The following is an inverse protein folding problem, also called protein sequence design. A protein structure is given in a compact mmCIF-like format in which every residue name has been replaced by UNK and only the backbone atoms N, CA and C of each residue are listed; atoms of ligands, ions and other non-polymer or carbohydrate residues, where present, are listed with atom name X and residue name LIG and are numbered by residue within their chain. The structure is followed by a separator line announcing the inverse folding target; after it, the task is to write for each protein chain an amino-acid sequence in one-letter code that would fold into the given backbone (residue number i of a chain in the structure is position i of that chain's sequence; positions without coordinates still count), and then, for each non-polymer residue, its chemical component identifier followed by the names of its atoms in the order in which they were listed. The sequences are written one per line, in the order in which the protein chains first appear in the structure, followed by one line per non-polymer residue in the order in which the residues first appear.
data_IF_690007470692
#
_entry.id   IF_690007470692
#
_cell.length_a   1.000
_cell.length_b   1.000
_cell.length_c   1.000
_cell.angle_alpha   90.00
_cell.angle_beta   90.00
_cell.angle_gamma   90.00
#
_symmetry.space_group_name_H-M   'P 1'
#
loop_
_entity.id
_entity.type
_entity.pdbx_description
1 polymer ?
#
# COMPACT_ATOMS: atom_id res chain seq x y z
N UNK A 1 -27.75 25.53 -39.86
CA UNK A 1 -27.36 26.18 -38.85
C UNK A 1 -27.95 25.06 -37.79
N UNK A 2 -27.06 24.05 -37.63
CA UNK A 2 -26.61 22.83 -36.68
C UNK A 2 -25.88 23.53 -35.18
N UNK A 3 -26.82 23.67 -33.92
CA UNK A 3 -26.07 24.06 -32.70
C UNK A 3 -25.53 22.68 -32.35
N UNK A 4 -24.33 22.31 -32.39
CA UNK A 4 -23.19 21.96 -31.67
C UNK A 4 -23.54 22.20 -30.29
N UNK A 5 -24.09 21.46 -29.25
CA UNK A 5 -23.68 21.18 -27.78
C UNK A 5 -22.35 20.46 -27.31
N UNK A 6 -21.56 21.35 -27.42
CA UNK A 6 -20.16 21.18 -26.90
C UNK A 6 -20.19 20.71 -25.65
N UNK A 7 -20.36 19.91 -24.87
CA UNK A 7 -20.14 19.66 -23.86
C UNK A 7 -18.82 20.15 -22.63
N UNK A 8 -18.83 20.94 -21.55
CA UNK A 8 -17.69 21.29 -21.28
C UNK A 8 -16.86 20.62 -20.84
N UNK A 9 -15.30 21.47 -20.91
CA UNK A 9 -13.91 20.21 -20.57
C UNK A 9 -13.54 20.19 -19.35
N UNK A 10 -14.26 20.73 -18.30
CA UNK A 10 -14.18 20.02 -17.07
C UNK A 10 -14.79 18.92 -16.67
N UNK A 11 -13.50 17.76 -16.46
CA UNK A 11 -14.07 16.47 -15.50
C UNK A 11 -13.32 15.36 -16.10
N UNK A 12 -12.32 15.17 -16.76
CA UNK A 12 -11.53 14.36 -17.02
C UNK A 12 -10.09 13.82 -16.75
N UNK A 13 -9.78 14.53 -15.67
CA UNK A 13 -7.85 14.26 -15.16
C UNK A 13 -8.10 14.64 -13.58
N UNK A 14 -9.02 13.98 -12.30
CA UNK A 14 -9.16 14.27 -11.01
C UNK A 14 -9.77 12.52 -10.57
N UNK A 15 -8.67 11.97 -10.87
CA UNK A 15 -8.82 10.55 -9.93
C UNK A 15 -8.20 9.70 -9.56
N UNK A 16 -6.90 9.78 -9.33
CA UNK A 16 -5.35 9.37 -9.45
C UNK A 16 -4.89 9.91 -7.73
N UNK A 17 -5.25 8.89 -6.70
CA UNK A 17 -4.97 9.20 -5.13
C UNK A 17 -5.72 8.13 -4.31
N UNK A 18 -6.15 6.84 -4.07
CA UNK A 18 -6.39 6.55 -3.02
C UNK A 18 -7.74 6.77 -2.18
N UNK A 19 -8.26 8.08 -2.57
CA UNK A 19 -9.58 8.73 -1.72
C UNK A 19 -10.80 9.19 -3.18
N UNK A 20 -10.35 8.82 -4.34
CA UNK A 20 -11.27 9.67 -5.25
C UNK A 20 -12.87 9.48 -5.36
N UNK A 21 -13.07 8.25 -4.33
CA UNK A 21 -14.25 7.66 -4.22
C UNK A 21 -15.48 7.71 -2.53
N UNK A 22 -14.13 8.93 -1.57
CA UNK A 22 -14.86 8.83 -0.09
C UNK A 22 -15.46 9.68 -0.01
N UNK A 23 -16.21 10.30 -1.07
CA UNK A 23 -17.12 11.66 -1.12
C UNK A 23 -18.42 11.90 -1.89
N UNK A 24 -18.88 10.97 -1.65
CA UNK A 24 -20.51 10.73 -2.43
C UNK A 24 -21.64 10.30 -1.06
N UNK A 25 -22.52 11.28 -0.77
CA UNK A 25 -23.41 11.12 0.10
C UNK A 25 -24.58 10.47 -0.52
N UNK A 26 -24.59 9.15 0.70
CA UNK A 26 -25.86 8.55 1.05
C UNK A 26 -26.19 7.22 1.52
N UNK A 27 -25.23 6.34 0.92
CA UNK A 27 -25.42 5.00 1.94
C UNK A 27 -23.57 4.56 2.37
N UNK A 28 -23.97 3.73 3.58
CA UNK A 28 -22.71 3.11 3.90
C UNK A 28 -21.95 2.01 2.62
N UNK A 29 -21.06 2.92 2.56
CA UNK A 29 -20.04 2.93 1.22
C UNK A 29 -19.48 1.18 1.36
N UNK A 30 -19.25 0.98 2.37
CA UNK A 30 -18.36 -0.69 2.80
C UNK A 30 -19.46 -1.67 3.67
N UNK A 31 -19.57 -3.06 3.54
CA UNK A 31 -20.05 -3.65 4.18
C UNK A 31 -19.92 -3.29 5.47
N UNK A 32 -18.62 -3.40 6.09
CA UNK A 32 -18.18 -3.60 7.18
C UNK A 32 -18.38 -2.10 8.05
N UNK A 33 -18.44 -1.12 7.41
CA UNK A 33 -19.25 0.32 8.17
C UNK A 33 -20.26 0.16 9.47
N UNK A 34 -21.13 -0.51 8.75
CA UNK A 34 -22.18 -0.54 9.68
C UNK A 34 -21.70 -1.51 11.06
N UNK A 35 -21.83 -2.44 10.63
CA UNK A 35 -20.94 -3.48 11.44
C UNK A 35 -19.97 -2.85 12.81
N UNK A 36 -19.12 -1.74 12.22
CA UNK A 36 -18.09 -1.10 13.16
C UNK A 36 -18.71 0.31 13.62
N UNK A 37 -20.18 0.55 13.16
CA UNK A 37 -20.82 1.80 13.90
C UNK A 37 -21.42 1.06 15.36
N UNK A 38 -21.77 -0.01 15.15
CA UNK A 38 -22.75 -1.09 15.93
C UNK A 38 -21.82 -1.36 16.97
N UNK A 39 -20.44 -1.24 16.96
CA UNK A 39 -19.70 -1.47 17.82
C UNK A 39 -19.41 -0.27 19.01
N UNK A 40 -19.96 0.94 18.61
CA UNK A 40 -19.54 2.51 18.74
C UNK A 40 -18.69 2.59 19.11
N UNK A 41 -17.43 2.65 18.22
CA UNK A 41 -16.04 2.96 17.89
C UNK A 41 -15.98 4.37 17.45
N UNK A 42 -15.63 4.86 18.87
CA UNK A 42 -15.43 6.39 18.68
C UNK A 42 -14.71 6.70 17.68
N UNK A 43 -13.71 6.49 17.94
CA UNK A 43 -12.16 7.04 17.04
C UNK A 43 -12.67 6.71 15.29
N UNK A 44 -13.38 5.67 14.93
CA UNK A 44 -14.06 5.48 13.66
C UNK A 44 -15.18 6.68 13.60
N UNK A 45 -16.03 6.33 14.50
CA UNK A 45 -16.80 7.19 14.39
C UNK A 45 -16.63 8.52 14.13
N UNK A 46 -15.88 9.33 14.53
CA UNK A 46 -15.15 11.03 14.41
C UNK A 46 -14.15 10.86 13.69
N UNK A 47 -13.63 9.82 12.92
CA UNK A 47 -12.88 10.31 11.72
C UNK A 47 -13.88 10.20 10.42
N UNK A 48 -14.62 9.18 10.62
CA UNK A 48 -15.74 9.39 9.43
C UNK A 48 -16.83 10.96 9.52
N UNK A 49 -16.80 11.42 10.56
CA UNK A 49 -17.18 12.91 10.88
C UNK A 49 -16.08 13.71 9.89
N UNK A 50 -14.94 13.72 10.43
CA UNK A 50 -14.15 14.83 9.78
C UNK A 50 -13.82 14.84 8.74
N UNK A 51 -13.77 13.64 7.97
CA UNK A 51 -13.29 13.06 6.46
C UNK A 51 -14.81 13.59 6.04
N UNK A 52 -15.77 13.80 6.00
CA UNK A 52 -17.08 13.83 5.59
C UNK A 52 -16.92 15.51 5.42
N UNK A 53 -17.07 16.44 6.62
CA UNK A 53 -16.40 17.48 6.87
C UNK A 53 -15.38 18.44 5.62
N UNK A 54 -14.18 17.29 5.50
CA UNK A 54 -12.61 17.40 4.69
C UNK A 54 -13.56 17.36 3.35
N UNK A 55 -14.34 16.78 2.69
CA UNK A 55 -14.71 16.44 1.55
C UNK A 55 -15.54 17.49 1.13
N UNK A 56 -16.75 18.30 1.96
CA UNK A 56 -17.68 19.74 1.65
C UNK A 56 -16.75 20.88 2.04
N UNK A 57 -15.39 20.67 1.66
CA UNK A 57 -14.55 21.97 2.07
C UNK A 57 -13.78 22.41 0.60
N UNK A 58 -14.02 23.53 0.09
CA UNK A 58 -13.24 23.66 -1.09
C UNK A 58 -12.36 24.31 -0.85
N UNK A 59 -11.76 24.93 0.23
CA UNK A 59 -10.68 25.53 0.80
C UNK A 59 -9.45 24.41 0.80
N UNK A 60 -9.92 22.84 1.28
CA UNK A 60 -9.26 21.95 1.45
C UNK A 60 -8.74 21.29 -0.13
N UNK A 61 -9.32 21.47 -1.16
CA UNK A 61 -9.04 20.84 -2.16
C UNK A 61 -7.83 21.53 -3.29
N UNK A 62 -8.06 22.90 -3.33
CA UNK A 62 -6.50 23.77 -3.03
C UNK A 62 -5.22 23.47 -2.22
N UNK A 63 -5.22 23.00 -1.15
CA UNK A 63 -4.52 22.20 -0.23
C UNK A 63 -3.59 21.44 -0.98
N UNK A 64 -4.63 20.47 -1.17
CA UNK A 64 -4.39 18.79 -1.55
C UNK A 64 -3.82 18.73 -3.09
N UNK A 65 -4.55 19.78 -4.05
CA UNK A 65 -3.53 19.97 -5.48
C UNK A 65 -2.34 20.61 -5.54
N UNK A 66 -2.17 21.69 -4.01
CA UNK A 66 -0.87 22.49 -4.41
C UNK A 66 0.33 21.17 -3.58
N UNK A 67 -0.43 20.22 -2.89
CA UNK A 67 0.84 19.46 -1.98
C UNK A 67 1.03 18.46 -3.50
N UNK A 68 -0.13 17.75 -4.05
CA UNK A 68 0.33 17.19 -5.58
C UNK A 68 1.37 17.71 -6.51
N UNK A 69 0.66 19.20 -7.13
CA UNK A 69 1.87 19.95 -7.78
C UNK A 69 3.09 19.60 -7.40
N UNK A 70 3.37 20.04 -5.48
CA UNK A 70 5.42 19.82 -4.98
C UNK A 70 5.58 18.58 -4.99
N UNK A 71 4.62 17.61 -5.00
CA UNK A 71 5.30 16.02 -4.72
C UNK A 71 5.74 15.64 -6.29
N UNK A 72 4.58 15.99 -7.38
CA UNK A 72 5.10 15.63 -8.65
C UNK A 72 6.23 16.42 -9.59
N UNK A 73 6.76 17.57 -9.22
CA UNK A 73 7.62 18.43 -9.52
C UNK A 73 8.81 18.37 -8.69
N UNK A 74 8.69 17.66 -8.04
CA UNK A 74 9.91 17.92 -7.28
C UNK A 74 11.26 18.16 -7.71
N UNK A 75 11.74 18.77 -6.98
CA UNK A 75 13.39 19.42 -7.47
C UNK A 75 14.75 18.28 -6.73
N UNK A 76 16.16 18.23 -6.42
CA UNK A 76 16.79 17.40 -6.57
C UNK A 76 16.47 17.89 -4.42
N UNK A 77 16.28 19.27 -4.02
CA UNK A 77 16.18 19.00 -2.43
C UNK A 77 14.99 18.62 -2.12
N UNK A 78 14.06 18.26 -3.13
CA UNK A 78 12.92 18.10 -2.54
C UNK A 78 12.70 16.83 -2.80
N UNK A 79 13.42 15.68 -3.45
CA UNK A 79 14.10 14.61 -3.01
C UNK A 79 14.63 13.94 -1.94
N UNK A 80 15.94 14.46 -2.02
CA UNK A 80 16.44 14.63 -0.54
C UNK A 80 15.98 14.47 0.44
N UNK A 81 14.49 15.66 0.83
CA UNK A 81 13.58 15.82 1.80
C UNK A 81 12.40 14.45 2.12
N UNK A 82 12.52 14.07 0.76
CA UNK A 82 11.37 12.92 0.74
C UNK A 82 12.12 11.84 1.23
N UNK A 83 13.31 11.11 0.72
CA UNK A 83 14.51 10.25 1.11
C UNK A 83 14.47 10.47 2.89
N UNK A 84 14.47 11.28 3.35
CA UNK A 84 14.68 11.83 5.27
C UNK A 84 13.69 11.13 5.70
N UNK A 85 12.27 11.84 4.80
CA UNK A 85 10.77 11.98 5.82
C UNK A 85 10.43 10.01 5.44
N UNK A 86 10.71 9.29 4.66
CA UNK A 86 10.56 7.68 4.23
C UNK A 86 11.08 7.08 5.46
N UNK A 87 12.48 7.64 5.26
CA UNK A 87 13.69 6.96 6.76
C UNK A 87 13.18 7.35 8.26
N UNK A 88 12.31 8.31 8.27
CA UNK A 88 12.03 8.80 9.48
C UNK A 88 10.40 7.55 10.04
N UNK A 89 10.08 7.91 8.60
CA UNK A 89 8.55 6.52 8.43
C UNK A 89 8.68 5.32 9.16
N UNK A 90 9.95 4.71 8.30
CA UNK A 90 10.44 3.23 8.85
C UNK A 90 10.92 3.24 9.61
N UNK A 91 11.40 3.87 10.54
CA UNK A 91 11.63 3.95 12.11
C UNK A 91 10.56 4.27 12.91
N UNK A 92 9.34 4.81 12.77
CA UNK A 92 8.17 4.61 13.29
C UNK A 92 7.47 3.60 13.50
N UNK A 93 7.51 2.81 12.57
CA UNK A 93 7.13 1.21 12.29
C UNK A 93 7.82 0.46 12.88
N UNK A 94 9.45 0.23 13.06
CA UNK A 94 9.87 -0.10 13.55
C UNK A 94 9.97 0.19 14.93
N UNK A 95 10.10 1.47 15.44
CA UNK A 95 9.82 1.46 16.89
C UNK A 95 8.11 1.11 17.05
N UNK A 96 7.46 0.97 16.43
CA UNK A 96 5.79 0.77 16.99
C UNK A 96 5.99 -1.27 17.27
N UNK A 97 7.11 -1.93 16.30
CA UNK A 97 6.79 -3.71 16.64
C UNK A 97 7.86 -4.29 16.33
N UNK A 98 9.32 -3.34 16.49
CA UNK A 98 10.59 -4.26 17.05
C UNK A 98 10.84 -5.32 15.77
N UNK A 99 10.35 -5.07 14.16
CA UNK A 99 10.61 -5.98 13.48
C UNK A 99 12.28 -5.59 13.18
N UNK A 100 13.24 -4.91 12.93
CA UNK A 100 14.16 -5.17 12.39
C UNK A 100 15.40 -5.89 13.80
N UNK A 101 15.49 -7.20 13.13
CA UNK A 101 16.89 -7.91 14.23
C UNK A 101 17.99 -6.91 14.90
N UNK A 102 17.80 -7.09 16.02
CA UNK A 102 19.19 -6.34 16.93
C UNK A 102 21.03 -6.56 15.85
N UNK A 103 21.59 -5.58 16.40
CA UNK A 103 22.51 -4.95 14.95
C UNK A 103 23.66 -6.27 15.07
N UNK A 104 23.71 -7.13 15.52
CA UNK A 104 24.78 -8.65 15.14
C UNK A 104 24.21 -9.67 14.45
N UNK A 105 22.67 -9.75 14.03
CA UNK A 105 22.15 -11.22 13.18
C UNK A 105 22.30 -10.50 12.08
N UNK A 106 22.48 -11.39 11.42
CA UNK A 106 22.73 -11.15 9.79
C UNK A 106 20.64 -11.21 9.55
N UNK A 107 20.49 -11.15 8.23
CA UNK A 107 19.32 -11.27 7.97
C UNK A 107 19.24 -10.37 6.51
N UNK A 108 18.58 -11.09 5.04
CA UNK A 108 18.17 -10.43 4.12
C UNK A 108 16.88 -9.92 4.25
N UNK A 109 16.70 -8.99 3.12
CA UNK A 109 15.35 -8.07 2.99
C UNK A 109 15.07 -7.94 1.58
N UNK A 110 13.78 -7.71 1.33
CA UNK A 110 13.34 -7.09 0.05
C UNK A 110 13.05 -5.71 -0.28
N UNK A 111 12.88 -5.25 -0.67
CA UNK A 111 12.20 -3.47 -0.73
C UNK A 111 11.57 -3.53 -1.98
N UNK A 112 10.14 -3.81 -2.03
CA UNK A 112 9.63 -3.13 -3.36
C UNK A 112 8.86 -1.91 -3.53
N UNK A 113 9.48 -0.91 -4.80
CA UNK A 113 9.24 0.49 -4.64
C UNK A 113 10.19 1.04 -3.78
N UNK A 114 11.89 0.45 -3.54
CA UNK A 114 13.15 1.12 -2.62
C UNK A 114 13.57 2.68 -3.16
N UNK A 115 12.94 2.71 -4.20
CA UNK A 115 13.44 4.14 -4.52
C UNK A 115 12.48 5.33 -3.91
N UNK A 116 13.15 6.70 -3.60
CA UNK A 116 14.24 6.90 -3.42
C UNK A 116 15.44 6.40 -2.59
N UNK A 117 14.92 5.37 -1.80
CA UNK A 117 15.78 4.77 -0.96
C UNK A 117 15.71 5.16 0.94
N UNK A 118 14.65 5.59 1.07
CA UNK A 118 14.80 5.85 2.63
C UNK A 118 14.39 5.10 3.49
N UNK A 119 13.68 3.64 3.24
CA UNK A 119 13.69 2.72 4.09
C UNK A 119 14.44 1.97 3.82
N UNK A 120 14.96 1.40 2.77
CA UNK A 120 16.32 0.65 2.87
C UNK A 120 17.46 1.33 3.88
N UNK A 121 17.75 2.48 3.51
CA UNK A 121 18.56 3.46 4.62
C UNK A 121 18.30 3.11 5.47
N UNK A 122 17.35 3.17 6.14
CA UNK A 122 16.97 2.66 7.90
C UNK A 122 17.38 1.70 8.06
N UNK A 123 16.74 0.40 7.67
CA UNK A 123 17.45 -0.68 8.00
C UNK A 123 18.91 -1.06 7.88
N UNK A 124 19.65 -0.42 6.35
CA UNK A 124 21.17 -0.31 6.49
C UNK A 124 22.01 -0.15 7.87
N UNK A 125 21.38 1.43 8.30
CA UNK A 125 21.92 2.28 9.46
C UNK A 125 21.58 1.54 10.81
N UNK A 126 20.46 1.08 11.03
CA UNK A 126 20.26 -0.25 12.02
C UNK A 126 20.41 -1.45 12.44
N UNK A 127 20.87 -1.96 11.18
CA UNK A 127 21.87 -2.80 11.29
C UNK A 127 22.79 -3.28 10.37
N UNK A 128 24.60 -3.23 10.88
CA UNK A 128 25.23 -3.44 9.78
C UNK A 128 25.92 -4.77 8.98
N UNK A 129 24.91 -5.83 9.53
CA UNK A 129 24.96 -7.24 8.77
C UNK A 129 23.66 -7.29 8.31
N UNK A 130 22.64 -6.52 8.03
CA UNK A 130 21.52 -6.70 7.08
C UNK A 130 22.51 -6.24 5.71
N UNK A 131 21.57 -7.45 4.82
CA UNK A 131 21.82 -7.17 3.28
C UNK A 131 20.87 -7.57 2.34
N UNK A 132 19.98 -6.67 1.13
CA UNK A 132 18.98 -7.32 0.87
C UNK A 132 19.46 -6.59 -1.14
N UNK A 133 17.83 -6.80 -1.60
CA UNK A 133 17.74 -6.74 -2.90
C UNK A 133 16.64 -5.48 -2.97
N UNK A 134 16.44 -4.48 -3.94
CA UNK A 134 15.47 -3.70 -3.95
C UNK A 134 15.04 -3.59 -5.44
N UNK A 135 13.59 -3.34 -5.86
CA UNK A 135 12.60 -3.57 -7.29
C UNK A 135 12.54 -2.12 -6.91
N UNK A 136 12.74 -1.46 -8.28
CA UNK A 136 12.08 -0.51 -8.40
C UNK A 136 11.52 0.35 -9.88
N UNK A 137 10.69 1.44 -10.12
CA UNK A 137 10.63 1.36 -11.12
C UNK A 137 11.63 2.40 -12.02
N UNK A 138 12.43 2.36 -13.29
CA UNK A 138 13.38 2.75 -14.25
C UNK A 138 13.21 4.36 -14.10
N UNK A 139 14.28 5.73 -13.56
CA UNK A 139 13.94 7.11 -13.68
C UNK A 139 13.12 7.19 -15.60
N UNK A 140 13.30 6.75 -16.59
CA UNK A 140 12.81 7.14 -17.52
C UNK A 140 10.76 6.75 -17.96
N UNK A 141 10.66 5.55 -17.01
CA UNK A 141 9.46 5.36 -16.96
C UNK A 141 8.37 6.12 -16.08
N UNK A 142 9.02 7.42 -15.29
CA UNK A 142 8.15 8.09 -14.02
C UNK A 142 9.02 7.63 -12.51
N UNK A 143 9.80 6.30 -12.47
CA UNK A 143 10.84 6.38 -11.65
C UNK A 143 11.50 7.37 -10.78
N UNK A 144 11.61 6.96 -8.98
CA UNK A 144 12.61 7.75 -8.56
C UNK A 144 14.17 7.74 -8.76
N UNK A 145 15.38 8.24 -8.97
CA UNK A 145 16.43 7.59 -8.57
C UNK A 145 16.85 7.75 -7.39
N UNK A 146 17.74 6.51 -7.11
CA UNK A 146 18.16 6.33 -5.75
C UNK A 146 19.40 7.41 -5.33
N UNK A 147 18.94 7.83 -3.71
CA UNK A 147 20.18 8.16 -2.75
C UNK A 147 20.47 7.86 -1.98
N UNK A 148 20.93 6.46 -1.93
CA UNK A 148 21.30 5.20 -1.29
C UNK A 148 22.57 5.74 -1.38
N UNK A 149 23.28 5.42 -0.72
CA UNK A 149 25.25 6.36 -0.31
C UNK A 149 26.20 4.74 -0.89
N UNK A 150 27.32 5.20 -1.55
CA UNK A 150 28.12 3.84 -1.88
C UNK A 150 27.88 2.65 -1.13
N UNK A 151 28.57 3.35 0.32
CA UNK A 151 28.31 1.87 1.46
C UNK A 151 26.91 1.32 1.54
N UNK A 152 26.01 1.71 1.24
CA UNK A 152 24.73 1.24 1.22
C UNK A 152 24.79 0.38 0.24
N UNK A 153 25.04 0.50 -1.17
CA UNK A 153 24.80 -0.35 -2.10
C UNK A 153 26.17 -1.25 -2.16
N UNK A 154 27.03 -1.53 -1.30
CA UNK A 154 27.41 -2.73 -0.95
C UNK A 154 27.29 -3.82 -0.31
N UNK A 155 26.33 -3.17 0.23
CA UNK A 155 24.98 -4.84 0.78
C UNK A 155 23.67 -4.57 0.47
N UNK A 156 23.29 -3.46 -0.62
CA UNK A 156 21.67 -3.40 -1.40
C UNK A 156 22.02 -3.85 -2.60
N UNK A 157 21.67 -4.58 -3.56
CA UNK A 157 21.20 -4.37 -4.94
C UNK A 157 20.46 -3.63 -4.94
N UNK A 158 19.90 -3.28 -6.37
CA UNK A 158 19.28 -2.57 -7.05
C UNK A 158 18.50 -3.17 -8.76
N UNK A 159 17.36 -3.81 -8.50
CA UNK A 159 16.98 -3.72 -9.81
C UNK A 159 15.57 -2.94 -10.54
N UNK A 160 15.88 -2.38 -11.45
CA UNK A 160 15.05 -1.46 -12.20
C UNK A 160 14.12 -2.45 -12.99
N UNK A 161 13.01 -2.22 -12.73
CA UNK A 161 11.87 -2.50 -13.66
C UNK A 161 10.78 -2.55 -12.75
N UNK A 162 9.20 -2.72 -13.92
CA UNK A 162 8.19 -2.47 -13.87
C UNK A 162 7.57 -3.98 -12.93
N UNK A 163 7.48 -4.02 -11.57
CA UNK A 163 6.98 -5.14 -11.23
C UNK A 163 6.15 -5.77 -11.19
N UNK A 164 5.08 -5.03 -12.22
CA UNK A 164 3.46 -5.32 -12.63
C UNK A 164 4.12 -6.37 -13.95
N UNK A 165 5.01 -6.10 -14.51
CA UNK A 165 5.25 -6.87 -15.51
C UNK A 165 6.31 -8.25 -15.46
N UNK A 166 6.14 -8.77 -14.35
CA UNK A 166 6.82 -10.05 -13.66
C UNK A 166 5.98 -10.93 -14.32
N UNK A 167 6.33 -12.63 -14.70
CA UNK A 167 5.32 -13.61 -14.90
C UNK A 167 5.11 -14.50 -13.86
N UNK A 168 3.99 -13.40 -13.19
CA UNK A 168 3.39 -13.92 -12.02
C UNK A 168 2.53 -14.81 -11.28
N UNK A 169 2.19 -15.26 -12.91
CA UNK A 169 0.84 -16.46 -13.10
C UNK A 169 1.68 -18.19 -12.57
N UNK A 170 0.86 -18.94 -12.28
CA UNK A 170 0.80 -20.27 -11.47
C UNK A 170 1.70 -21.05 -12.76
N UNK A 171 0.86 -20.72 -13.88
CA UNK A 171 1.16 -21.44 -15.59
C UNK A 171 2.26 -20.10 -16.57
N UNK A 172 3.13 -20.40 -16.91
CA UNK A 172 3.87 -19.32 -17.76
C UNK A 172 2.80 -18.91 -18.88
N UNK A 173 2.52 -17.57 -18.82
CA UNK A 173 2.38 -16.96 -20.31
C UNK A 173 3.00 -16.53 -20.92
N UNK A 174 3.13 -17.16 -22.62
CA UNK A 174 3.69 -16.45 -23.46
C UNK A 174 3.03 -14.97 -23.87
N UNK A 175 3.91 -14.06 -23.02
CA UNK A 175 3.59 -12.78 -23.98
C UNK A 175 5.11 -11.76 -23.79
N UNK A 176 5.22 -10.75 -24.77
CA UNK A 176 6.88 -10.49 -24.41
C UNK A 176 7.10 -9.53 -23.79
N UNK A 177 5.61 -8.91 -23.46
CA UNK A 177 6.20 -7.96 -22.11
C UNK A 177 5.99 -8.61 -20.97
N UNK A 178 6.26 -9.91 -20.37
CA UNK A 178 6.78 -10.55 -19.48
C UNK A 178 8.10 -10.98 -19.15
N UNK A 179 8.52 -10.30 -18.02
CA UNK A 179 9.81 -11.33 -17.56
C UNK A 179 9.73 -12.07 -16.53
N UNK A 180 10.53 -13.09 -16.15
CA UNK A 180 10.57 -13.87 -15.82
C UNK A 180 11.29 -13.59 -13.89
N UNK A 181 10.91 -13.92 -12.84
CA UNK A 181 10.57 -13.26 -11.32
C UNK A 181 12.14 -13.50 -11.27
N UNK A 182 13.15 -12.65 -10.84
CA UNK A 182 14.48 -13.03 -10.28
C UNK A 182 14.60 -14.82 -9.48
N UNK A 183 15.59 -15.44 -9.49
CA UNK A 183 15.71 -16.45 -8.83
C UNK A 183 16.07 -16.15 -7.16
N UNK A 184 16.59 -15.09 -7.07
CA UNK A 184 16.40 -15.14 -5.80
C UNK A 184 15.13 -14.76 -4.44
N UNK A 185 14.30 -14.53 -5.48
CA UNK A 185 12.79 -13.69 -5.36
C UNK A 185 12.09 -15.25 -4.59
N UNK A 186 12.76 -16.32 -5.68
CA UNK A 186 11.83 -17.72 -5.74
C UNK A 186 12.16 -18.63 -4.28
N UNK A 187 13.17 -18.41 -4.04
CA UNK A 187 14.31 -19.04 -3.28
C UNK A 187 13.43 -19.27 -1.50
N UNK A 188 12.73 -18.56 -1.58
CA UNK A 188 11.98 -17.70 0.00
C UNK A 188 13.10 -17.65 1.22
N UNK A 189 14.08 -16.59 0.60
CA UNK A 189 14.92 -16.00 1.39
C UNK A 189 15.05 -14.78 2.13
N UNK A 190 14.49 -13.98 2.37
CA UNK A 190 13.76 -12.94 2.85
C UNK A 190 13.63 -13.04 4.08
N UNK A 191 14.07 -12.42 5.37
CA UNK A 191 13.85 -12.10 6.68
C UNK A 191 12.44 -11.05 6.82
N UNK A 192 12.91 -10.28 5.70
CA UNK A 192 11.76 -8.79 5.90
C UNK A 192 11.48 -8.68 4.27
N UNK A 193 10.01 -8.39 3.80
CA UNK A 193 9.53 -8.16 2.97
C UNK A 193 9.09 -6.70 3.25
N UNK A 194 8.96 -5.62 2.42
CA UNK A 194 8.39 -4.02 2.66
C UNK A 194 7.87 -4.37 0.52
N UNK A 195 6.78 -3.84 0.98
CA UNK A 195 5.44 -3.58 -0.06
C UNK A 195 5.13 -1.77 0.45
N UNK A 196 5.77 -1.36 -0.05
CA UNK A 196 5.44 0.40 -0.36
C UNK A 196 5.83 0.89 -2.04
N UNK A 197 5.65 -0.21 -2.87
CA UNK A 197 5.00 0.69 -4.13
C UNK A 197 4.21 0.68 -4.82
N UNK A 198 4.11 2.20 -4.82
CA UNK A 198 2.85 2.60 -5.24
C UNK A 198 2.81 3.28 -6.76
N UNK A 199 1.54 3.30 -7.30
CA UNK A 199 1.43 3.91 -8.97
C UNK A 199 1.65 5.41 -8.55
N UNK A 200 3.00 6.01 -9.94
CA UNK A 200 3.05 7.52 -9.94
C UNK A 200 2.46 7.59 -10.64
N UNK A 201 2.23 8.97 -10.06
CA UNK A 201 1.10 10.33 -11.16
C UNK A 201 1.97 10.33 -12.53
N UNK A 202 3.33 10.41 -12.87
CA UNK A 202 4.56 10.42 -13.85
C UNK A 202 4.53 9.04 -14.40
N UNK A 203 3.97 7.97 -14.27
CA UNK A 203 4.31 7.02 -14.96
C UNK A 203 4.12 6.66 -16.23
N UNK A 204 4.98 6.12 -17.29
CA UNK A 204 4.29 6.64 -18.60
C UNK A 204 3.81 5.46 -19.36
N UNK A 205 2.47 5.41 -20.06
CA UNK A 205 1.49 5.16 -20.07
C UNK A 205 0.56 4.33 -18.82
N UNK A 206 0.62 4.40 -17.71
CA UNK A 206 0.02 3.99 -16.53
C UNK A 206 -1.33 4.31 -16.78
N UNK A 207 -2.34 2.73 -16.95
CA UNK A 207 -3.46 2.72 -16.81
C UNK A 207 -4.03 3.12 -15.53
N UNK A 208 -5.57 3.77 -15.11
CA UNK A 208 -6.14 3.90 -14.12
C UNK A 208 -6.30 2.86 -13.08
N UNK A 209 -6.23 1.50 -13.73
CA UNK A 209 -6.59 0.31 -13.14
C UNK A 209 -4.83 -0.46 -12.40
N UNK A 210 -4.11 0.46 -12.83
CA UNK A 210 -2.65 -0.40 -12.52
C UNK A 210 -2.56 -0.28 -11.06
N UNK A 211 -2.79 0.62 -9.96
CA UNK A 211 -3.08 0.28 -9.27
C UNK A 211 -3.13 -1.07 -7.92
N UNK A 212 -4.46 -1.80 -8.69
CA UNK A 212 -4.77 -2.91 -8.69
C UNK A 212 -3.52 -4.27 -8.59
N UNK A 213 -3.15 -3.84 -9.94
CA UNK A 213 -2.44 -4.63 -10.75
C UNK A 213 -1.16 -4.50 -9.77
N UNK A 214 -0.82 -3.28 -9.27
CA UNK A 214 0.68 -3.15 -8.53
C UNK A 214 0.77 -4.10 -6.98
N UNK A 215 -0.93 -3.34 -6.31
CA UNK A 215 -1.12 -4.33 -5.57
C UNK A 215 -0.80 -5.85 -5.39
N UNK A 216 -1.50 -6.23 -6.07
CA UNK A 216 -1.59 -7.99 -6.31
C UNK A 216 -0.25 -8.56 -6.76
N UNK A 217 0.49 -7.44 -7.77
CA UNK A 217 1.70 -8.03 -7.96
C UNK A 217 2.75 -8.18 -6.54
N UNK A 218 2.74 -6.81 -6.31
CA UNK A 218 3.79 -6.98 -4.70
C UNK A 218 3.19 -7.95 -4.00
N UNK A 219 1.81 -8.27 -3.21
CA UNK A 219 1.50 -9.34 -2.39
C UNK A 219 1.82 -10.39 -3.14
N UNK A 220 1.59 -10.76 -4.54
CA UNK A 220 2.57 -12.67 -4.82
C UNK A 220 3.95 -12.19 -4.87
N UNK A 221 5.28 -11.36 -5.30
CA UNK A 221 6.29 -11.58 -4.72
C UNK A 221 6.62 -11.53 -3.52
N UNK A 222 5.52 -11.09 -2.67
CA UNK A 222 6.30 -11.17 -1.01
C UNK A 222 5.79 -12.50 -0.64
N UNK A 223 4.95 -12.81 -0.69
CA UNK A 223 4.35 -14.60 -0.40
C UNK A 223 5.21 -15.54 -1.04
N UNK A 224 6.27 -15.31 -2.30
CA UNK A 224 7.05 -16.08 -2.98
C UNK A 224 8.44 -15.79 -2.81
N UNK A 225 8.56 -14.79 -2.10
CA UNK A 225 9.84 -13.68 -1.19
C UNK A 225 10.35 -14.14 0.02
N UNK A 226 9.23 -14.44 0.83
CA UNK A 226 9.01 -14.45 2.31
C UNK A 226 9.80 -16.22 2.94
N UNK A 227 10.80 -15.96 3.81
CA UNK A 227 10.91 -17.17 4.41
C UNK A 227 9.96 -17.58 5.97
N UNK A 228 9.60 -18.79 6.12
CA UNK A 228 9.12 -19.16 7.33
C UNK A 228 9.37 -17.98 8.77
N UNK A 229 8.33 -17.37 9.35
CA UNK A 229 8.94 -16.68 10.50
C UNK A 229 9.55 -15.38 10.29
N UNK A 230 9.50 -15.41 8.87
CA UNK A 230 9.67 -13.58 8.03
C UNK A 230 8.60 -12.64 8.91
N UNK A 231 8.75 -11.26 8.44
CA UNK A 231 7.96 -10.05 8.52
C UNK A 231 7.88 -9.31 6.97
N UNK A 232 6.43 -9.11 7.15
CA UNK A 232 6.00 -8.64 5.96
C UNK A 232 5.52 -7.02 6.78
N UNK A 233 6.02 -6.17 5.79
CA UNK A 233 5.64 -4.67 5.88
C UNK A 233 4.88 -4.34 5.04
N UNK A 234 3.27 -3.68 4.61
CA UNK A 234 2.25 -3.52 3.78
C UNK A 234 1.84 -2.30 4.29
N UNK A 235 1.96 -1.70 3.58
CA UNK A 235 1.33 -0.11 3.18
C UNK A 235 0.15 -0.58 2.66
N UNK A 236 -0.84 0.27 3.10
CA UNK A 236 -2.46 -0.13 3.08
C UNK A 236 -3.13 1.20 3.27
N UNK A 237 -4.55 1.24 2.60
CA UNK A 237 -5.75 2.52 2.96
C UNK A 237 -6.77 2.20 3.32
N UNK A 238 -7.35 3.03 4.29
CA UNK A 238 -8.21 3.12 4.98
C UNK A 238 -9.19 1.64 5.24
N UNK A 239 -8.22 1.40 6.64
CA UNK A 239 -9.27 0.09 7.18
C UNK A 239 -10.61 -0.78 6.72
N UNK A 240 -11.08 0.06 6.81
CA UNK A 240 -12.65 -0.28 6.62
C UNK A 240 -13.05 -0.34 5.51
N UNK A 241 -12.19 -0.65 4.50
CA UNK A 241 -12.16 -0.19 2.71
C UNK A 241 -12.47 -2.13 2.70
N UNK A 242 -13.07 -2.62 2.18
CA UNK A 242 -13.84 -4.46 1.87
C UNK A 242 -12.30 -5.06 1.71
N UNK A 243 -11.57 -4.79 0.39
CA UNK A 243 -10.08 -5.06 0.10
C UNK A 243 -9.18 -5.21 1.12
N UNK A 244 -9.03 -3.99 1.85
CA UNK A 244 -8.12 -3.52 2.47
C UNK A 244 -8.71 -4.81 4.22
N UNK A 245 -10.04 -4.81 4.25
CA UNK A 245 -10.15 -5.66 5.44
C UNK A 245 -9.57 -7.27 5.50
N UNK A 246 -10.14 -7.50 3.41
CA UNK A 246 -9.43 -8.92 3.43
C UNK A 246 -8.27 -9.12 3.51
N UNK A 247 -7.40 -8.14 2.93
CA UNK A 247 -5.59 -7.99 2.76
C UNK A 247 -5.25 -8.54 4.26
N UNK A 248 -5.96 -7.56 5.61
CA UNK A 248 -5.71 -7.50 6.92
C UNK A 248 -6.39 -9.08 7.55
N UNK A 249 -7.07 -9.47 7.41
CA UNK A 249 -7.24 -10.42 7.26
C UNK A 249 -6.41 -11.88 6.72
N UNK A 250 -6.23 -11.78 5.63
CA UNK A 250 -5.01 -12.68 5.23
C UNK A 250 -3.30 -12.37 5.79
N UNK A 251 -3.12 -11.32 6.13
CA UNK A 251 -1.67 -10.99 7.16
C UNK A 251 -2.50 -11.89 8.63
N UNK A 252 -3.47 -11.22 9.15
CA UNK A 252 -3.34 -11.95 10.51
C UNK A 252 -3.35 -13.69 10.57
N UNK A 253 -4.03 -13.96 9.91
CA UNK A 253 -4.00 -15.37 9.71
C UNK A 253 -3.39 -15.97 9.35
N UNK A 254 -2.22 -15.16 8.73
CA UNK A 254 -0.84 -16.38 8.22
C UNK A 254 -0.06 -15.92 9.04
N UNK A 255 -0.02 -14.85 9.79
CA UNK A 255 1.18 -14.52 10.83
C UNK A 255 1.02 -15.05 12.45
N UNK A 256 2.20 -14.96 13.20
CA UNK A 256 1.76 -15.11 14.50
C UNK A 256 1.14 -13.57 15.32
N UNK A 257 1.43 -12.38 14.88
CA UNK A 257 0.98 -11.21 15.31
C UNK A 257 1.28 -10.11 13.85
N UNK A 258 -0.26 -9.60 14.10
CA UNK A 258 -0.17 -8.65 13.00
C UNK A 258 -0.58 -6.95 14.22
N UNK A 259 0.67 -6.36 13.63
CA UNK A 259 0.51 -4.79 14.23
C UNK A 259 0.17 -3.93 13.11
N UNK A 260 -0.76 -2.57 13.65
CA UNK A 260 -0.60 -1.82 12.66
C UNK A 260 0.01 -0.13 13.09
N UNK A 261 0.57 0.28 12.41
CA UNK A 261 1.10 1.67 12.15
C UNK A 261 0.55 2.79 11.74
N UNK A 262 0.51 3.65 11.76
CA UNK A 262 0.09 5.22 11.15
C UNK A 262 1.09 6.02 11.68
N UNK A 263 1.98 6.16 10.93
CA UNK A 263 2.99 7.21 11.10
C UNK A 263 2.61 8.38 11.39
N UNK A 264 3.05 9.40 11.99
CA UNK A 264 3.03 11.03 12.64
C UNK A 264 3.69 11.84 11.55
N UNK A 265 5.01 11.39 11.39
CA UNK A 265 6.15 12.38 10.54
C UNK A 265 5.20 12.87 9.44
N UNK A 266 4.82 12.31 8.57
CA UNK A 266 4.66 12.19 6.96
C UNK A 266 3.12 11.41 6.72
N UNK A 267 2.29 12.09 6.36
CA UNK A 267 0.73 11.21 5.53
C UNK A 267 -0.37 11.13 6.44
N UNK A 268 0.17 11.76 8.22
CA UNK A 268 -0.70 11.45 9.28
C UNK A 268 -1.88 12.11 8.97
N UNK A 269 -2.50 12.67 8.09
CA UNK A 269 -3.48 13.22 7.70
C UNK A 269 -4.34 12.11 6.88
N UNK A 270 -3.59 11.46 5.72
CA UNK A 270 -4.21 10.51 5.14
C UNK A 270 -4.63 9.50 5.08
N UNK A 271 -5.51 8.62 4.15
CA UNK A 271 -6.23 7.11 4.72
C UNK A 271 -5.01 6.11 4.58
N UNK A 272 -3.76 6.51 3.98
CA UNK A 272 -2.63 5.54 4.46
C UNK A 272 -2.05 4.47 5.91
N UNK A 273 -1.50 3.60 6.21
CA UNK A 273 -1.15 3.06 7.05
C UNK A 273 -0.09 2.12 6.76
N UNK A 274 0.57 1.53 7.43
CA UNK A 274 1.04 0.18 7.61
C UNK A 274 0.73 -1.27 8.41
N UNK A 275 0.42 -1.87 7.57
CA UNK A 275 0.79 -3.39 8.58
C UNK A 275 2.32 -4.39 8.47
N UNK A 276 2.01 -4.50 9.88
CA UNK A 276 3.20 -5.76 9.75
C UNK A 276 3.20 -6.69 10.26
N UNK A 277 3.35 -8.29 9.69
CA UNK A 277 2.82 -9.24 10.05
C UNK A 277 4.31 -9.77 10.54
N UNK A 278 4.70 -10.17 11.37
CA UNK A 278 5.38 -10.59 12.29
C UNK A 278 5.25 -12.03 12.00
N UNK A 279 5.94 -13.16 12.19
CA UNK A 279 6.18 -14.76 12.08
C UNK A 279 5.11 -15.09 11.10
N UNK A 280 5.50 -14.63 10.16
CA UNK A 280 4.65 -15.26 8.43
C UNK A 280 4.62 -16.57 8.33
N UNK A 281 3.85 -17.06 7.88
CA UNK A 281 4.36 -18.49 7.32
C UNK A 281 3.54 -19.20 8.58
N UNK A 282 3.73 -18.70 10.23
CA UNK A 282 3.53 -19.27 11.45
C UNK A 282 2.58 -19.40 12.26
N UNK A 283 0.92 -18.00 11.25
CA UNK A 283 -0.04 -18.14 11.84
C UNK A 283 -1.21 -19.50 11.55
N UNK A 284 -2.26 -19.06 12.74
CA UNK A 284 -3.45 -19.89 12.52
C UNK A 284 -3.65 -20.53 11.19
N UNK A 285 -3.71 -20.00 10.11
CA UNK A 285 -4.19 -20.57 9.04
C UNK A 285 -3.17 -20.69 7.98
N UNK A 286 -1.95 -20.65 8.52
CA UNK A 286 -0.88 -20.50 7.72
C UNK A 286 -0.44 -21.95 6.38
N UNK A 287 -1.37 -23.09 6.66
CA UNK A 287 -1.74 -24.36 5.17
C UNK A 287 -2.65 -23.34 4.37
N UNK A 288 -3.23 -22.39 4.38
CA UNK A 288 -4.15 -21.55 3.75
C UNK A 288 -3.20 -20.84 2.76
N UNK A 289 -2.10 -20.30 3.46
CA UNK A 289 -0.56 -19.91 1.83
C UNK A 289 -0.84 -20.19 0.53
N UNK A 290 -0.73 -21.27 0.25
CA UNK A 290 -0.67 -22.09 -0.71
C UNK A 290 -2.17 -21.25 -2.14
N UNK A 291 -3.28 -21.58 -1.05
CA UNK A 291 -4.41 -21.22 -1.41
C UNK A 291 -4.43 -19.18 -1.98
N UNK A 292 -3.93 -18.90 -1.34
CA UNK A 292 -4.17 -17.72 -1.15
C UNK A 292 -2.92 -17.27 -2.17
N UNK A 293 -1.71 -17.65 -2.37
CA UNK A 293 -0.90 -17.11 -3.38
C UNK A 293 -1.52 -17.72 -4.77
N UNK A 294 -1.87 -19.04 -5.00
CA UNK A 294 -2.72 -19.71 -6.49
C UNK A 294 -4.08 -18.22 -6.56
N UNK A 295 -4.37 -17.76 -5.77
CA UNK A 295 -5.70 -17.01 -5.65
C UNK A 295 -5.63 -15.52 -6.42
N UNK A 296 -4.31 -14.98 -5.90
CA UNK A 296 -3.90 -13.78 -6.14
C UNK A 296 -2.93 -13.86 -7.27
N UNK A 297 -2.00 -15.06 -8.08
CA UNK A 297 -2.13 -15.28 -9.30
C UNK A 297 -3.14 -15.45 -9.97
N UNK A 298 -3.87 -15.99 -9.77
CA UNK A 298 -5.11 -16.05 -10.95
C UNK A 298 -5.64 -14.71 -11.38
N UNK A 299 -6.07 -13.95 -9.66
CA UNK A 299 -6.53 -12.52 -9.89
C UNK A 299 -5.85 -11.51 -11.04
N UNK A 300 -3.88 -11.95 -10.49
CA UNK A 300 -3.19 -10.72 -11.62
C UNK A 300 -3.36 -11.26 -12.77
N UNK A 301 -3.45 -12.09 -13.93
CA UNK A 301 -3.99 -12.82 -14.44
C UNK A 301 -5.07 -11.92 -14.70
N UNK A 302 -5.98 -11.92 -14.30
CA UNK A 302 -7.23 -11.43 -14.77
C UNK A 302 -7.37 -9.73 -14.54
N UNK A 303 -6.66 -8.93 -13.74
CA UNK A 303 -6.73 -8.00 -13.96
C UNK A 303 -5.43 -6.92 -14.97
N UNK A 304 -4.55 -8.04 -15.20
CA UNK A 304 -3.69 -7.52 -16.48
C UNK A 304 -4.12 -8.36 -17.98
N UNK A 305 -4.71 -9.57 -18.26
CA UNK A 305 -5.23 -9.31 -19.45
C UNK A 305 -6.97 -9.80 -19.32
N UNK A 306 -7.84 -9.25 -18.83
CA UNK A 306 -8.81 -9.47 -18.74
C UNK A 306 -9.90 -8.18 -19.36
N UNK A 307 -11.13 -7.85 -19.45
CA UNK A 307 -11.33 -7.08 -19.32
C UNK A 307 -12.29 -7.45 -21.54
N UNK A 308 -12.92 -5.96 -21.99
CA UNK A 308 -13.25 -6.50 -23.16
C UNK A 308 -11.97 -6.10 -24.40
N UNK A 309 -11.40 -5.91 -23.71
CA UNK A 309 -10.36 -5.73 -24.98
C UNK A 309 -9.23 -6.42 -24.55
N UNK A 310 -9.18 -7.15 -23.42
CA UNK A 310 -8.03 -8.32 -23.00
C UNK A 310 -6.49 -7.20 -22.39
N UNK A 311 -7.37 -5.90 -22.54
CA UNK A 311 -5.81 -4.62 -21.47
C UNK A 311 -5.75 -4.53 -20.01
N UNK A 312 -6.58 -5.53 -19.76
CA UNK A 312 -7.41 -5.57 -18.12
C UNK A 312 -8.46 -4.69 -17.49
N UNK A 313 -8.54 -5.18 -16.73
CA UNK A 313 -9.76 -4.90 -15.87
C UNK A 313 -9.84 -4.05 -14.51
N UNK A 314 -10.54 -3.68 -13.82
CA UNK A 314 -10.41 -3.14 -12.28
C UNK A 314 -10.45 -4.20 -11.89
N UNK A 315 -10.18 -4.36 -10.41
CA UNK A 315 -10.67 -5.43 -9.50
C UNK A 315 -11.94 -4.48 -9.42
N UNK A 316 -12.91 -6.08 -8.81
CA UNK A 316 -14.48 -6.01 -8.58
C UNK A 316 -14.47 -6.56 -7.32
N UNK A 317 -15.82 -6.51 -6.78
CA UNK A 317 -16.37 -6.91 -5.11
C UNK A 317 -16.03 -7.87 -5.58
N UNK A 318 -15.73 -9.06 -4.76
CA UNK A 318 -15.68 -10.71 -4.65
C UNK A 318 -14.17 -10.98 -5.14
N UNK A 319 -13.32 -10.32 -5.96
CA UNK A 319 -12.00 -10.68 -6.38
C UNK A 319 -11.26 -11.26 -5.68
N UNK A 320 -11.79 -11.23 -4.22
CA UNK A 320 -10.32 -11.21 -3.34
C UNK A 320 -11.59 -12.67 -2.13
N UNK A 321 -12.73 -13.05 -2.43
CA UNK A 321 -13.37 -13.79 -1.78
C UNK A 321 -12.64 -15.38 -1.50
N UNK A 322 -11.46 -16.12 -2.49
CA UNK A 322 -10.64 -16.98 -1.83
C UNK A 322 -9.79 -16.47 -0.54
N UNK A 323 -9.80 -15.22 -0.19
CA UNK A 323 -9.36 -14.84 0.75
C UNK A 323 -10.18 -15.36 2.29
N UNK A 324 -11.42 -14.38 1.94
CA UNK A 324 -12.49 -14.48 3.10
C UNK A 324 -13.91 -13.48 2.28
N UNK A 325 -14.90 -14.14 2.57
CA UNK A 325 -15.86 -13.04 2.08
C UNK A 325 -16.48 -12.30 3.25
N UNK A 326 -17.27 -11.25 2.47
CA UNK A 326 -17.56 -10.14 3.38
C UNK A 326 -18.48 -10.40 4.62
N UNK A 327 -19.08 -11.35 3.90
CA UNK A 327 -20.04 -12.23 5.62
C UNK A 327 -19.35 -12.67 6.25
N UNK A 328 -18.72 -13.23 6.16
CA UNK A 328 -17.13 -13.96 7.08
C UNK A 328 -16.49 -13.12 7.99
N UNK A 329 -16.21 -11.91 7.34
CA UNK A 329 -15.72 -10.84 7.94
C UNK A 329 -16.54 -10.14 8.74
N UNK A 330 -17.73 -9.83 8.70
CA UNK A 330 -18.97 -9.30 9.17
C UNK A 330 -18.87 -9.77 10.41
N UNK A 331 -19.07 -11.40 10.56
CA UNK A 331 -19.63 -12.49 11.41
C UNK A 331 -18.48 -12.31 12.17
N UNK A 332 -17.62 -12.53 11.87
CA UNK A 332 -16.34 -13.22 12.67
C UNK A 332 -14.98 -12.46 12.73
N UNK A 333 -14.98 -11.91 12.24
CA UNK A 333 -13.34 -10.78 12.44
C UNK A 333 -13.87 -9.01 12.87
N UNK A 334 -15.10 -8.62 12.51
CA UNK A 334 -15.05 -6.99 12.69
C UNK A 334 -14.40 -6.67 14.54
N UNK A 335 -14.28 -7.33 15.23
CA UNK A 335 -14.05 -6.95 16.78
C UNK A 335 -12.82 -6.83 16.76
N UNK A 336 -11.81 -8.29 15.70
CA UNK A 336 -10.37 -7.90 15.78
C UNK A 336 -9.89 -7.10 15.11
N UNK A 337 -11.10 -6.23 13.86
CA UNK A 337 -10.53 -5.33 12.76
C UNK A 337 -10.81 -4.53 13.59
N UNK A 338 -11.38 -4.34 14.59
CA UNK A 338 -11.64 -2.71 15.56
C UNK A 338 -10.31 -2.86 16.78
N UNK A 339 -10.34 -4.08 16.85
CA UNK A 339 -9.24 -4.18 17.76
C UNK A 339 -7.51 -3.32 17.08
N UNK A 340 -7.64 -3.95 15.92
CA UNK A 340 -6.41 -3.97 14.93
C UNK A 340 -6.16 -2.00 14.74
N UNK A 341 -7.24 -1.60 14.76
CA UNK A 341 -7.43 0.02 13.39
C UNK A 341 -7.36 1.02 14.43
N UNK A 342 -8.11 1.13 15.81
CA UNK A 342 -8.51 1.73 16.78
C UNK A 342 -7.19 2.99 16.47
N UNK A 343 -6.34 2.92 16.82
CA UNK A 343 -5.04 3.85 16.91
C UNK A 343 -4.72 4.08 15.43
N UNK A 344 -4.90 3.37 14.68
CA UNK A 344 -5.04 3.91 13.12
C UNK A 344 -5.74 4.92 12.88
N UNK A 345 -7.05 4.80 13.60
CA UNK A 345 -7.91 5.67 13.54
C UNK A 345 -8.53 7.17 14.11
N UNK A 346 -7.67 6.83 15.41
CA UNK A 346 -7.47 8.07 16.65
C UNK A 346 -6.27 8.81 16.32
N UNK A 347 -5.11 8.28 15.06
CA UNK A 347 -3.94 9.46 15.19
C UNK A 347 -4.89 9.97 13.90
N UNK A 348 -5.46 9.34 13.01
CA UNK A 348 -5.76 10.21 11.48
C UNK A 348 -6.84 11.26 12.40
N UNK A 349 -7.62 11.04 12.90
CA UNK A 349 -8.91 12.26 13.45
C UNK A 349 -8.37 13.06 13.89
N UNK A 350 -7.07 13.39 14.95
CA UNK A 350 -6.43 13.91 15.60
C UNK A 350 -5.80 14.99 14.84
N UNK A 351 -4.90 14.50 13.90
CA UNK A 351 -4.28 15.16 12.49
C UNK A 351 -5.09 15.92 11.77
N UNK A 352 -6.52 15.60 11.72
CA UNK A 352 -7.36 15.90 10.83
C UNK A 352 -8.16 17.05 11.46
N UNK A 353 -8.61 16.72 12.66
CA UNK A 353 -9.05 17.89 13.53
C UNK A 353 -8.37 18.88 13.47
N UNK A 354 -6.49 19.03 14.05
CA UNK A 354 -5.70 20.04 13.89
C UNK A 354 -5.65 20.89 12.62
N UNK A 355 -5.25 20.10 11.47
CA UNK A 355 -5.18 20.96 10.43
C UNK A 355 -6.81 21.22 10.30
N UNK A 356 -8.12 21.01 10.38
CA UNK A 356 -9.01 21.79 10.11
C UNK A 356 -8.98 22.99 11.22
N UNK A 357 -8.73 22.65 12.47
CA UNK A 357 -8.75 24.02 12.86
C UNK A 357 -8.03 25.21 12.68
N UNK A 358 -6.49 25.13 12.48
CA UNK A 358 -5.72 25.36 11.68
C UNK A 358 -5.80 26.67 10.73
N UNK A 359 -6.78 26.08 9.64
CA UNK A 359 -7.48 26.70 8.38
C UNK A 359 -9.28 26.96 8.46
N UNK A 360 -9.24 27.23 9.91
CA UNK A 360 -10.41 27.92 10.30
C UNK A 360 -11.88 26.70 9.81
N UNK A 361 -11.97 25.90 9.70
CA UNK A 361 -13.12 25.02 9.29
C UNK A 361 -13.53 24.43 10.79
N UNK A 362 -14.98 25.04 10.45
CA UNK A 362 -15.72 24.14 11.92
C UNK A 362 -15.66 22.79 11.84
N UNK A 363 -15.49 22.68 13.11
CA UNK A 363 -15.34 20.91 13.27
C UNK A 363 -16.07 20.56 14.52
#
# INVERSE_FOLDING_TARGET
MNTHFQLPSRLQCERSDYDTRDGEEGELKFVLESHIRERGVREFIDLMKLKRIGWRSTTLDGHFQRQRNVADNAGPSQNYAWFIKMKNILGEIDHASDFIPNIEHEFMFLDLGCCPGGFTSYILDSNRKAAGLGISLEVEQGGHMSLLSEKDLERFSITYTDLTYFQLAATRIEDVRLSDIPVCIQERQFDIVLLDAHHLRMQLNGKHWDYCRLQIAQLIIALMAIRDNGTIVMKLSNPHRDSTAQLLYMLDVLSLNLILCKPQSMHANRGTFYAIAKGFGLGSQHERLDVFLKGLQELWVQITFGGEERTGRYMEHGDLDFIVTMECLAENYVDRLVELCRDVWAVQANVLWKMFIKKGIPV
#
